data_IF_795110752331
#
_entry.id   IF_795110752331
#
_cell.length_a   1.000
_cell.length_b   1.000
_cell.length_c   1.000
_cell.angle_alpha   90.00
_cell.angle_beta   90.00
_cell.angle_gamma   90.00
#
_symmetry.space_group_name_H-M   'P 1'
#
loop_
_entity.id
_entity.type
_entity.pdbx_description
1 polymer ?
#
# COMPACT_ATOMS: atom_id res chain seq x y z
N UNK A 1 8.17 5.86 50.66
CA UNK A 1 9.46 5.31 49.92
C UNK A 1 8.63 4.43 48.75
N UNK A 2 8.22 4.29 47.97
CA UNK A 2 8.25 3.15 46.57
C UNK A 2 9.18 3.28 45.66
N UNK A 3 9.59 2.17 45.32
CA UNK A 3 11.06 1.73 44.73
C UNK A 3 10.55 2.47 43.43
N UNK A 4 10.69 2.80 42.14
CA UNK A 4 10.68 3.20 40.88
C UNK A 4 11.53 1.84 40.06
N UNK A 5 11.82 0.71 40.28
CA UNK A 5 11.85 -0.57 39.80
C UNK A 5 10.89 -1.36 39.60
N UNK A 6 9.42 -0.89 39.06
CA UNK A 6 8.60 -1.62 38.25
C UNK A 6 8.16 -0.92 37.20
N UNK A 7 8.42 0.22 36.83
CA UNK A 7 7.77 0.71 35.10
C UNK A 7 9.05 0.84 34.12
N UNK A 8 9.62 -0.50 34.10
CA UNK A 8 10.39 -0.22 32.50
C UNK A 8 9.18 0.06 31.59
N UNK A 9 9.67 1.17 30.83
CA UNK A 9 8.77 1.93 29.70
C UNK A 9 9.04 0.60 28.64
N UNK A 10 7.97 -0.14 28.25
CA UNK A 10 8.12 -1.01 26.91
C UNK A 10 8.31 -0.23 25.64
N UNK A 11 8.32 1.27 25.43
CA UNK A 11 8.37 2.01 24.51
C UNK A 11 9.41 2.91 24.31
N UNK A 12 10.76 2.55 25.07
CA UNK A 12 11.68 3.09 24.90
C UNK A 12 12.66 3.32 23.56
N UNK A 13 12.55 1.76 23.10
CA UNK A 13 13.14 1.75 22.40
C UNK A 13 12.67 1.40 20.47
N UNK A 14 11.23 1.87 20.34
CA UNK A 14 10.53 2.55 19.13
C UNK A 14 11.21 3.76 18.64
N UNK A 15 12.71 3.47 17.85
CA UNK A 15 12.98 4.11 16.58
C UNK A 15 12.38 3.72 15.58
N UNK A 16 11.25 4.18 15.37
CA UNK A 16 10.57 3.80 14.35
C UNK A 16 10.98 5.08 13.14
N UNK A 17 11.79 4.63 12.53
CA UNK A 17 11.86 5.51 11.35
C UNK A 17 11.61 5.06 10.19
N UNK A 18 10.17 5.67 10.09
CA UNK A 18 9.45 5.56 9.38
C UNK A 18 9.63 6.51 8.16
N UNK A 19 10.66 6.49 7.48
CA UNK A 19 11.03 6.37 6.21
C UNK A 19 9.65 6.92 5.24
N UNK A 20 9.09 8.04 4.72
CA UNK A 20 8.29 8.39 4.51
C UNK A 20 8.70 8.50 3.30
N UNK A 21 9.04 7.86 2.37
CA UNK A 21 9.53 8.22 1.20
C UNK A 21 8.39 8.63 -0.03
N UNK A 22 8.61 9.39 -0.39
CA UNK A 22 7.75 10.62 -1.13
C UNK A 22 7.62 9.95 -2.45
N UNK A 23 6.56 9.20 -2.80
CA UNK A 23 5.83 8.87 -4.15
C UNK A 23 5.32 9.61 -4.65
N UNK A 24 6.29 10.77 -5.93
CA UNK A 24 5.67 11.59 -6.64
C UNK A 24 4.82 10.86 -7.64
N UNK A 25 3.77 11.30 -8.10
CA UNK A 25 2.65 10.49 -9.00
C UNK A 25 3.08 10.78 -10.09
N UNK A 26 3.75 9.98 -10.56
CA UNK A 26 3.83 9.94 -12.48
C UNK A 26 2.47 10.71 -13.04
N UNK A 27 2.21 11.89 -13.66
CA UNK A 27 1.56 12.19 -14.41
C UNK A 27 1.74 11.83 -16.17
N UNK A 28 1.20 10.69 -15.97
CA UNK A 28 0.26 9.79 -17.23
C UNK A 28 -0.65 10.36 -17.62
N UNK A 29 -0.91 11.53 -18.32
CA UNK A 29 -2.44 11.79 -19.39
C UNK A 29 -2.37 10.69 -20.02
N UNK A 30 -3.66 10.14 -19.82
CA UNK A 30 -4.24 9.49 -20.64
C UNK A 30 -6.12 10.07 -21.33
N UNK A 31 -5.68 10.07 -22.42
CA UNK A 31 -6.95 10.82 -23.18
C UNK A 31 -7.90 10.01 -23.25
N UNK A 32 -9.11 10.63 -23.05
CA UNK A 32 -10.63 10.05 -22.66
C UNK A 32 -11.15 10.21 -24.21
N UNK A 33 -11.12 8.86 -24.51
CA UNK A 33 -12.24 8.06 -25.45
C UNK A 33 -13.84 8.00 -25.41
N UNK A 34 -14.67 8.93 -25.47
CA UNK A 34 -15.79 8.45 -25.26
C UNK A 34 -16.43 7.57 -26.56
N UNK A 35 -17.39 6.87 -25.93
CA UNK A 35 -18.31 6.17 -27.18
C UNK A 35 -19.43 5.16 -26.26
N UNK A 36 -20.51 6.00 -26.63
CA UNK A 36 -21.97 6.27 -26.23
C UNK A 36 -22.66 4.18 -27.08
N UNK A 37 -23.50 4.33 -27.10
CA UNK A 37 -24.43 2.86 -25.62
C UNK A 37 -24.80 1.80 -26.31
N UNK A 38 -25.41 1.12 -25.58
CA UNK A 38 -26.56 0.05 -25.77
C UNK A 38 -27.21 -0.55 -25.02
N UNK A 39 -28.47 -0.89 -24.98
CA UNK A 39 -29.64 -1.35 -24.93
C UNK A 39 -29.94 -2.76 -23.75
N UNK A 40 -30.44 -2.29 -22.92
CA UNK A 40 -31.85 -3.57 -22.51
C UNK A 40 -31.76 -5.17 -22.69
N UNK A 41 -31.28 -6.16 -22.03
CA UNK A 41 -32.26 -7.17 -22.07
C UNK A 41 -32.53 -7.69 -20.23
N UNK A 42 -33.73 -7.42 -19.96
CA UNK A 42 -34.86 -8.04 -19.38
C UNK A 42 -34.43 -9.73 -19.12
N UNK A 43 -33.93 -10.64 -18.32
CA UNK A 43 -34.29 -12.10 -17.92
C UNK A 43 -34.12 -11.87 -16.14
N UNK A 44 -34.57 -12.33 -15.18
CA UNK A 44 -35.40 -13.66 -15.52
C UNK A 44 -35.35 -14.14 -13.93
N UNK A 45 -35.48 -14.36 -13.19
CA UNK A 45 -35.95 -15.54 -12.19
C UNK A 45 -34.96 -16.30 -11.65
N UNK A 46 -34.26 -16.37 -10.48
CA UNK A 46 -34.71 -17.74 -9.40
C UNK A 46 -33.73 -17.17 -8.10
N UNK A 47 -34.89 -17.18 -6.96
CA UNK A 47 -33.78 -16.90 -5.73
C UNK A 47 -33.74 -17.95 -5.27
N UNK A 48 -32.42 -18.52 -4.97
CA UNK A 48 -32.30 -19.75 -3.94
C UNK A 48 -31.76 -19.43 -2.85
N UNK A 49 -32.44 -19.35 -1.93
CA UNK A 49 -31.83 -19.14 -0.76
C UNK A 49 -30.34 -20.61 -0.23
N UNK A 50 -29.23 -20.05 -0.42
CA UNK A 50 -28.42 -20.89 0.22
C UNK A 50 -28.19 -21.06 1.76
N UNK A 51 -28.07 -21.68 2.11
CA UNK A 51 -27.52 -21.86 3.56
C UNK A 51 -26.61 -21.58 4.15
N UNK A 52 -25.55 -21.61 5.16
CA UNK A 52 -24.72 -22.13 5.88
C UNK A 52 -23.39 -21.13 6.21
N UNK A 53 -22.81 -20.75 6.76
CA UNK A 53 -21.97 -20.96 7.90
C UNK A 53 -21.87 -19.82 8.52
N UNK A 54 -22.55 -19.64 10.26
CA UNK A 54 -22.17 -18.72 11.06
C UNK A 54 -21.00 -19.67 11.88
N UNK A 55 -20.12 -19.01 12.34
CA UNK A 55 -18.67 -19.56 13.12
C UNK A 55 -19.43 -19.17 14.09
N UNK A 56 -19.71 -20.27 15.22
CA UNK A 56 -20.29 -20.07 16.58
C UNK A 56 -18.97 -19.24 17.27
N UNK A 57 -19.01 -17.96 17.37
CA UNK A 57 -18.59 -17.50 18.97
C UNK A 57 -19.13 -17.95 20.24
N UNK A 58 -18.12 -18.52 20.90
CA UNK A 58 -17.79 -19.06 21.95
C UNK A 58 -19.02 -18.19 23.05
N UNK A 59 -20.17 -18.18 23.67
CA UNK A 59 -20.77 -17.22 24.57
C UNK A 59 -20.20 -18.66 26.26
N UNK A 60 -19.30 -17.57 26.89
CA UNK A 60 -19.09 -17.81 27.81
C UNK A 60 -20.39 -17.55 28.99
N UNK A 61 -20.77 -18.43 29.33
CA UNK A 61 -22.14 -18.15 30.64
C UNK A 61 -21.23 -17.84 31.67
N UNK A 62 -21.25 -16.16 31.63
CA UNK A 62 -21.36 -15.68 33.33
C UNK A 62 -22.52 -16.49 34.04
N UNK A 63 -22.30 -17.51 34.61
CA UNK A 63 -23.29 -17.61 36.10
C UNK A 63 -23.00 -16.88 37.19
N UNK A 64 -23.98 -16.06 36.89
CA UNK A 64 -24.09 -15.06 38.36
C UNK A 64 -24.43 -15.71 39.69
N UNK A 65 -23.81 -16.22 40.47
CA UNK A 65 -23.81 -17.32 41.63
C UNK A 65 -24.36 -16.01 42.61
N UNK A 66 -24.99 -15.45 42.68
CA UNK A 66 -25.60 -14.94 43.95
C UNK A 66 -25.81 -15.30 45.10
N UNK A 67 -24.97 -14.90 46.20
CA UNK A 67 -24.46 -15.62 46.80
C UNK A 67 -24.98 -14.15 48.29
N UNK A 68 -26.34 -14.97 48.90
CA UNK A 68 -27.09 -14.54 49.03
C UNK A 68 -26.45 -14.13 51.18
N UNK A 69 -25.34 -13.16 51.36
CA UNK A 69 -24.98 -12.95 52.55
C UNK A 69 -25.84 -13.16 53.68
N UNK A 70 -26.07 -13.50 54.75
CA UNK A 70 -26.96 -13.95 55.20
C UNK A 70 -25.88 -13.39 56.83
N UNK A 71 -26.02 -12.32 57.58
CA UNK A 71 -25.44 -12.26 58.72
C UNK A 71 -25.82 -12.47 59.89
N UNK A 72 -24.82 -13.75 60.28
CA UNK A 72 -24.56 -14.33 61.65
C UNK A 72 -24.95 -13.49 63.09
N UNK A 73 -25.48 -13.33 63.94
CA UNK A 73 -26.17 -12.89 65.29
C UNK A 73 -25.07 -13.04 66.56
N UNK A 74 -24.61 -11.86 66.40
CA UNK A 74 -23.70 -11.35 67.31
C UNK A 74 -23.75 -11.89 69.19
N UNK A 75 -22.94 -13.40 69.20
CA UNK A 75 -23.11 -14.08 70.47
C UNK A 75 -21.59 -13.68 71.20
N UNK A 76 -21.93 -12.65 72.18
CA UNK A 76 -21.08 -12.16 73.20
C UNK A 76 -20.41 -13.73 73.90
N UNK A 77 -19.33 -14.48 73.98
CA UNK A 77 -18.38 -15.21 74.76
C UNK A 77 -17.52 -15.60 74.27
N UNK A 78 -16.06 -14.62 75.01
CA UNK A 78 -15.92 -15.13 76.34
C UNK A 78 -14.94 -16.11 76.31
N UNK A 79 -13.80 -15.86 76.46
CA UNK A 79 -12.60 -16.53 76.64
C UNK A 79 -12.17 -18.06 76.61
N UNK A 80 -11.52 -18.58 75.44
CA UNK A 80 -11.17 -20.18 75.44
C UNK A 80 -10.03 -19.93 74.38
N UNK A 81 -8.89 -19.85 74.53
CA UNK A 81 -7.27 -19.76 73.33
C UNK A 81 -7.19 -20.92 72.96
N UNK A 82 -6.98 -21.02 71.71
CA UNK A 82 -6.08 -22.06 71.04
C UNK A 82 -6.44 -23.14 71.03
N UNK A 83 -7.18 -23.44 69.63
CA UNK A 83 -6.42 -24.35 68.58
C UNK A 83 -6.85 -23.71 67.10
N UNK A 84 -7.83 -22.89 66.87
CA UNK A 84 -8.77 -22.33 65.50
C UNK A 84 -6.77 -22.13 64.60
N UNK A 85 -6.07 -21.53 65.29
CA UNK A 85 -5.33 -20.84 64.47
C UNK A 85 -4.66 -21.74 63.05
N UNK A 86 -4.53 -23.10 63.59
CA UNK A 86 -3.96 -24.08 62.61
C UNK A 86 -4.79 -24.39 61.49
N UNK A 87 -6.12 -24.46 61.54
CA UNK A 87 -6.75 -24.88 60.18
C UNK A 87 -6.96 -23.44 59.08
N UNK A 88 -7.19 -22.44 60.00
CA UNK A 88 -6.62 -20.83 58.82
C UNK A 88 -5.40 -20.92 57.71
N UNK A 89 -4.29 -21.65 58.88
CA UNK A 89 -3.35 -21.56 58.04
C UNK A 89 -2.98 -22.74 56.88
N UNK A 90 -3.60 -23.73 57.09
CA UNK A 90 -3.44 -24.77 55.85
C UNK A 90 -4.27 -24.43 54.89
N UNK A 91 -5.66 -23.47 54.73
CA UNK A 91 -6.13 -22.87 53.96
C UNK A 91 -5.14 -21.86 53.18
N UNK A 92 -4.80 -20.73 54.08
CA UNK A 92 -3.77 -20.15 53.29
C UNK A 92 -3.20 -20.26 52.05
N UNK A 93 -2.19 -21.74 53.13
CA UNK A 93 -1.52 -21.50 51.90
C UNK A 93 -2.26 -22.14 50.82
N UNK A 94 -3.33 -23.29 50.86
CA UNK A 94 -3.56 -23.89 49.47
C UNK A 94 -3.76 -22.79 48.72
N UNK A 95 -4.64 -21.72 49.11
CA UNK A 95 -4.57 -20.34 48.44
C UNK A 95 -3.70 -19.75 47.77
N UNK A 96 -2.71 -19.84 48.29
CA UNK A 96 -1.42 -19.54 48.17
C UNK A 96 -1.13 -20.14 46.54
N UNK A 97 -0.46 -21.37 47.14
CA UNK A 97 -0.02 -22.22 46.48
C UNK A 97 -0.89 -22.08 44.51
N UNK A 98 -2.34 -22.04 44.83
CA UNK A 98 -3.50 -21.75 43.28
C UNK A 98 -3.21 -20.73 43.20
N UNK A 99 -2.61 -19.45 43.66
CA UNK A 99 -3.04 -18.03 42.98
C UNK A 99 -1.45 -18.28 42.60
N UNK A 100 -0.79 -19.34 42.54
CA UNK A 100 0.78 -19.38 42.07
C UNK A 100 0.53 -20.16 41.02
N UNK A 101 0.04 -20.93 40.92
CA UNK A 101 -0.42 -22.17 39.61
C UNK A 101 -0.92 -20.97 38.89
N UNK A 102 -2.19 -20.48 39.37
CA UNK A 102 -2.55 -19.56 37.65
C UNK A 102 -2.18 -18.28 37.65
N UNK A 103 -1.03 -18.06 38.02
CA UNK A 103 -0.15 -16.93 37.27
C UNK A 103 0.88 -17.57 36.70
N UNK A 104 1.96 -18.75 36.85
CA UNK A 104 2.10 -19.41 36.10
C UNK A 104 1.73 -19.89 34.62
N UNK A 105 0.16 -20.27 34.74
CA UNK A 105 -0.59 -20.34 33.77
C UNK A 105 -0.77 -19.81 32.61
N UNK A 106 -1.27 -18.29 33.53
CA UNK A 106 -1.41 -17.12 32.68
C UNK A 106 -0.01 -16.24 32.32
N UNK A 107 1.21 -16.73 32.84
CA UNK A 107 2.51 -17.06 32.37
C UNK A 107 3.02 -17.60 30.76
N UNK A 108 2.47 -18.87 31.07
CA UNK A 108 2.71 -19.25 29.77
C UNK A 108 1.47 -19.06 28.78
N UNK A 109 0.37 -19.02 28.87
CA UNK A 109 -0.22 -18.78 27.77
C UNK A 109 -0.08 -17.36 27.33
N UNK A 110 0.30 -16.26 27.61
CA UNK A 110 0.94 -15.33 27.36
C UNK A 110 2.41 -15.13 26.46
N UNK A 111 3.57 -15.95 27.36
CA UNK A 111 4.31 -16.46 26.39
C UNK A 111 3.75 -17.20 24.57
N UNK A 112 2.60 -18.24 24.89
CA UNK A 112 2.22 -18.42 23.78
C UNK A 112 1.81 -17.73 22.53
N UNK A 113 0.87 -16.97 23.58
CA UNK A 113 0.38 -15.55 22.77
C UNK A 113 1.16 -15.06 21.93
N UNK A 114 2.36 -14.44 22.55
CA UNK A 114 3.32 -13.44 21.64
C UNK A 114 4.23 -14.54 20.95
N UNK A 115 4.46 -15.90 21.01
CA UNK A 115 4.91 -16.68 20.05
C UNK A 115 3.83 -16.93 19.04
N UNK A 116 2.38 -17.15 18.89
CA UNK A 116 1.35 -16.90 17.85
C UNK A 116 1.49 -15.63 16.90
N UNK A 117 1.52 -14.71 17.51
CA UNK A 117 1.70 -13.49 17.55
C UNK A 117 2.85 -13.02 16.34
N UNK A 118 4.05 -13.46 17.13
CA UNK A 118 5.14 -13.24 15.73
C UNK A 118 5.26 -14.66 14.72
N UNK A 119 4.78 -15.76 15.20
CA UNK A 119 4.27 -17.07 13.83
C UNK A 119 3.51 -16.03 12.63
N UNK A 120 2.36 -14.84 13.01
CA UNK A 120 1.51 -14.61 12.88
C UNK A 120 1.85 -13.31 11.40
N UNK A 121 2.60 -12.18 12.04
CA UNK A 121 3.39 -11.39 11.51
C UNK A 121 4.62 -12.35 10.80
N UNK A 122 5.14 -12.96 10.78
CA UNK A 122 6.18 -13.68 9.68
C UNK A 122 5.35 -13.91 8.65
N UNK A 123 4.11 -14.54 9.15
CA UNK A 123 3.88 -15.40 7.69
C UNK A 123 2.95 -13.98 7.04
N UNK A 124 2.44 -13.18 7.51
CA UNK A 124 1.61 -12.32 6.90
C UNK A 124 3.06 -11.39 5.89
N UNK A 125 4.20 -11.40 6.53
CA UNK A 125 5.61 -10.96 5.87
C UNK A 125 5.87 -11.70 4.65
N UNK A 126 5.56 -12.83 4.61
CA UNK A 126 6.47 -14.13 3.59
C UNK A 126 5.20 -13.91 2.62
N UNK A 127 3.65 -13.73 3.16
CA UNK A 127 2.43 -13.82 2.08
C UNK A 127 2.70 -12.21 1.38
N UNK A 128 3.08 -11.05 1.40
CA UNK A 128 3.54 -9.83 0.97
C UNK A 128 4.53 -9.95 0.35
N UNK A 129 5.52 -11.09 0.91
CA UNK A 129 6.91 -10.68 -0.18
C UNK A 129 6.48 -11.61 -1.23
N UNK A 130 5.99 -12.82 -1.30
CA UNK A 130 5.35 -13.68 -2.48
C UNK A 130 4.31 -12.90 -3.39
N UNK A 131 3.48 -12.09 -2.79
CA UNK A 131 2.55 -11.30 -3.82
C UNK A 131 3.52 -10.07 -4.85
N UNK A 132 4.40 -9.41 -4.08
CA UNK A 132 5.29 -8.76 -4.99
C UNK A 132 6.13 -9.63 -6.01
N UNK A 133 6.47 -10.94 -5.81
CA UNK A 133 7.04 -11.75 -6.51
C UNK A 133 6.26 -11.89 -7.89
N UNK A 134 4.65 -12.47 -7.14
CA UNK A 134 4.19 -12.95 -8.22
C UNK A 134 3.69 -11.95 -9.32
N UNK A 135 3.59 -10.72 -8.70
CA UNK A 135 3.35 -9.29 -9.61
C UNK A 135 4.47 -8.56 -10.44
N UNK A 136 5.64 -9.43 -10.21
CA UNK A 136 7.13 -8.67 -10.86
C UNK A 136 6.94 -9.69 -11.73
N UNK A 137 6.63 -11.14 -11.88
CA UNK A 137 6.67 -12.50 -13.00
C UNK A 137 5.34 -12.29 -13.68
N UNK A 138 4.45 -11.99 -13.35
CA UNK A 138 2.98 -10.90 -14.40
C UNK A 138 3.35 -10.56 -14.99
N UNK A 139 4.50 -9.15 -14.63
CA UNK A 139 4.69 -7.81 -15.64
C UNK A 139 5.65 -8.23 -16.50
N UNK A 140 7.00 -9.75 -16.03
CA UNK A 140 7.16 -9.89 -17.23
C UNK A 140 7.07 -10.56 -17.97
N UNK A 141 5.85 -11.70 -17.73
CA UNK A 141 5.56 -12.57 -18.59
C UNK A 141 4.48 -11.50 -19.60
N UNK A 142 3.39 -10.81 -19.07
CA UNK A 142 3.09 -9.54 -20.27
C UNK A 142 3.89 -9.23 -21.14
N UNK A 143 5.25 -8.22 -20.63
CA UNK A 143 6.22 -7.89 -21.25
C UNK A 143 6.54 -8.74 -22.72
N UNK A 144 7.05 -10.02 -22.27
CA UNK A 144 7.81 -11.32 -22.97
C UNK A 144 6.16 -11.73 -24.47
N UNK A 145 4.81 -11.58 -23.68
CA UNK A 145 4.01 -11.73 -24.79
C UNK A 145 4.43 -10.46 -25.67
N UNK A 146 4.04 -9.44 -25.40
CA UNK A 146 4.53 -8.04 -26.40
C UNK A 146 5.29 -8.38 -27.31
N UNK A 147 6.45 -8.86 -26.36
CA UNK A 147 8.00 -8.81 -27.60
C UNK A 147 7.80 -10.11 -28.58
N UNK A 148 6.90 -11.24 -28.23
CA UNK A 148 6.28 -12.15 -28.82
C UNK A 148 5.45 -12.13 -30.06
N UNK A 149 5.16 -11.39 -29.66
CA UNK A 149 3.80 -10.53 -30.72
C UNK A 149 3.93 -9.91 -31.70
N UNK A 150 4.70 -8.92 -31.36
CA UNK A 150 5.64 -8.00 -32.08
C UNK A 150 6.88 -8.73 -33.23
N UNK A 151 7.30 -9.85 -32.74
CA UNK A 151 8.22 -10.94 -32.99
C UNK A 151 7.44 -11.13 -34.18
N UNK A 152 6.25 -12.38 -33.99
CA UNK A 152 5.44 -13.02 -35.27
C UNK A 152 4.52 -11.79 -35.93
N UNK A 153 4.51 -10.53 -35.40
CA UNK A 153 4.12 -9.76 -36.91
C UNK A 153 5.22 -9.64 -37.82
N UNK A 154 6.52 -9.39 -37.31
CA UNK A 154 7.64 -9.14 -38.35
C UNK A 154 7.74 -10.50 -39.06
N UNK A 155 7.60 -11.71 -38.64
CA UNK A 155 8.11 -13.16 -39.29
C UNK A 155 6.96 -13.00 -39.77
N UNK A 156 5.30 -12.36 -40.06
CA UNK A 156 4.87 -13.04 -40.75
C UNK A 156 4.68 -11.86 -42.00
N UNK A 157 5.36 -10.63 -41.59
CA UNK A 157 5.95 -9.75 -42.53
C UNK A 157 6.73 -9.97 -44.03
N UNK A 158 7.84 -10.84 -43.16
CA UNK A 158 9.03 -11.43 -44.04
C UNK A 158 8.52 -12.45 -44.90
N UNK A 159 7.32 -13.17 -44.41
CA UNK A 159 6.81 -14.00 -45.05
C UNK A 159 5.89 -13.66 -46.39
N UNK A 160 5.19 -12.85 -46.08
CA UNK A 160 4.83 -12.08 -47.28
C UNK A 160 5.91 -11.66 -48.09
N UNK A 161 6.99 -11.26 -47.71
CA UNK A 161 7.90 -10.56 -48.43
C UNK A 161 8.95 -11.46 -49.33
N UNK A 162 9.19 -12.79 -48.55
CA UNK A 162 9.60 -13.93 -49.40
C UNK A 162 8.60 -14.20 -50.75
N UNK A 163 7.19 -14.64 -50.19
CA UNK A 163 6.50 -15.01 -51.45
C UNK A 163 6.71 -14.41 -52.27
N UNK A 164 6.40 -13.12 -52.04
CA UNK A 164 6.37 -12.00 -53.07
C UNK A 164 7.49 -12.10 -54.20
N UNK A 165 8.97 -12.27 -53.27
CA UNK A 165 10.19 -12.18 -54.30
C UNK A 165 10.28 -13.67 -55.21
N UNK A 166 9.59 -14.88 -54.25
CA UNK A 166 9.48 -16.33 -54.74
C UNK A 166 8.31 -16.05 -56.36
N UNK A 167 6.87 -15.10 -56.23
CA UNK A 167 6.15 -14.52 -57.65
C UNK A 167 7.25 -13.79 -58.50
N UNK A 168 7.83 -12.77 -58.32
CA UNK A 168 8.53 -12.00 -59.06
C UNK A 168 9.84 -13.04 -59.70
N UNK A 169 10.16 -13.99 -59.10
CA UNK A 169 11.25 -14.87 -59.78
C UNK A 169 10.77 -15.46 -60.76
N UNK A 170 9.68 -16.29 -60.16
CA UNK A 170 9.00 -16.96 -60.81
C UNK A 170 8.45 -16.59 -62.42
N UNK A 171 7.83 -15.33 -61.96
CA UNK A 171 7.37 -14.05 -63.18
C UNK A 171 8.85 -14.29 -64.67
N UNK A 172 9.91 -13.81 -63.56
CA UNK A 172 11.51 -13.84 -64.54
C UNK A 172 11.56 -14.78 -65.27
N UNK A 173 11.17 -15.88 -64.41
CA UNK A 173 11.52 -17.68 -65.08
C UNK A 173 10.94 -18.07 -66.97
N UNK A 174 9.67 -17.87 -66.37
CA UNK A 174 8.68 -17.48 -67.69
C UNK A 174 8.86 -16.50 -68.61
N UNK A 175 9.48 -15.66 -68.44
CA UNK A 175 9.78 -14.47 -69.04
C UNK A 175 11.22 -14.86 -70.10
N UNK A 176 12.09 -15.28 -69.37
CA UNK A 176 13.29 -15.93 -70.18
C UNK A 176 13.03 -17.10 -70.95
N UNK A 177 12.34 -18.07 -70.63
CA UNK A 177 12.03 -19.60 -71.42
C UNK A 177 10.87 -18.75 -72.99
N UNK A 178 10.09 -17.88 -72.46
CA UNK A 178 9.61 -17.41 -73.77
C UNK A 178 10.27 -16.43 -74.61
N UNK A 179 11.17 -15.92 -74.70
CA UNK A 179 12.44 -15.15 -75.08
C UNK A 179 13.17 -15.98 -75.90
N UNK A 180 13.79 -17.26 -75.29
CA UNK A 180 14.51 -18.38 -75.67
C UNK A 180 13.58 -18.95 -76.90
N UNK A 181 12.37 -18.95 -77.47
CA UNK A 181 11.74 -19.87 -78.27
C UNK A 181 11.42 -18.84 -79.98
N UNK A 182 12.38 -17.40 -79.81
CA UNK A 182 12.09 -16.67 -81.07
C UNK A 182 13.12 -16.07 -81.66
N UNK A 183 14.03 -16.45 -81.29
CA UNK A 183 15.55 -16.08 -82.01
C UNK A 183 15.80 -17.61 -82.83
N UNK A 184 15.25 -18.19 -82.91
CA UNK A 184 16.06 -18.97 -84.63
C UNK A 184 15.57 -18.59 -86.17
N UNK A 185 15.73 -17.26 -86.03
CA UNK A 185 15.71 -16.52 -87.20
C UNK A 185 17.40 -15.91 -87.83
N UNK A 186 18.04 -16.05 -88.61
CA UNK A 186 19.27 -15.60 -88.70
C UNK A 186 18.89 -14.16 -89.41
N UNK A 187 20.08 -13.09 -89.09
CA UNK A 187 19.95 -12.25 -90.08
C UNK A 187 21.10 -11.95 -90.60
N UNK A 188 21.55 -12.50 -91.90
CA UNK A 188 22.57 -12.37 -92.40
C UNK A 188 23.49 -10.72 -92.55
N UNK A 189 24.62 -10.67 -92.53
CA UNK A 189 25.73 -10.13 -92.60
C UNK A 189 25.20 -8.15 -93.43
N UNK A 190 25.18 -7.36 -92.30
CA UNK A 190 25.55 -5.72 -92.47
C UNK A 190 26.28 -4.84 -91.75
N UNK A 191 27.74 -4.78 -92.43
CA UNK A 191 28.78 -3.89 -92.28
C UNK A 191 27.81 -2.71 -92.32
N UNK A 192 28.06 -1.50 -91.24
CA UNK A 192 28.01 -0.36 -91.21
C UNK A 192 28.53 0.57 -89.83
N UNK A 193 30.07 1.00 -90.47
CA UNK A 193 30.30 2.15 -89.41
C UNK A 193 29.38 3.74 -89.04
N UNK A 194 29.51 4.14 -87.25
CA UNK A 194 29.27 5.29 -87.32
C UNK A 194 28.74 5.28 -86.06
N UNK A 195 29.85 5.25 -84.94
CA UNK A 195 30.39 7.07 -84.53
C UNK A 195 29.08 7.67 -83.87
N UNK A 196 29.73 8.22 -82.73
CA UNK A 196 29.29 9.35 -81.25
C UNK A 196 28.29 9.12 -81.16
N UNK A 197 27.93 9.12 -79.63
CA UNK A 197 27.99 10.01 -78.85
C UNK A 197 27.89 9.33 -77.22
N UNK A 198 28.04 10.43 -76.44
CA UNK A 198 28.66 10.07 -74.70
C UNK A 198 27.16 10.66 -74.13
N UNK A 199 27.23 10.60 -72.91
CA UNK A 199 26.73 10.97 -71.34
C UNK A 199 25.52 10.49 -71.13
N UNK A 200 24.74 10.26 -70.43
CA UNK A 200 25.25 10.71 -68.72
C UNK A 200 25.35 9.62 -67.69
N UNK A 201 25.77 9.33 -66.71
CA UNK A 201 25.93 8.81 -65.51
C UNK A 201 24.51 8.90 -65.13
N UNK A 202 23.89 7.32 -64.74
CA UNK A 202 22.85 7.51 -63.54
C UNK A 202 23.15 6.73 -62.49
N UNK A 203 24.34 7.05 -61.64
CA UNK A 203 24.49 6.24 -60.43
C UNK A 203 22.74 5.92 -59.78
N UNK A 204 23.27 4.71 -59.45
CA UNK A 204 21.49 4.04 -59.21
C UNK A 204 22.36 4.54 -57.48
N UNK A 205 22.01 4.70 -56.92
CA UNK A 205 21.76 4.84 -55.39
C UNK A 205 21.26 3.95 -54.88
N UNK A 206 21.71 2.74 -53.99
CA UNK A 206 21.01 1.44 -53.16
C UNK A 206 20.23 2.28 -52.38
N UNK A 207 19.01 2.19 -51.55
CA UNK A 207 18.53 3.09 -50.28
C UNK A 207 18.95 2.28 -49.50
N UNK A 208 19.11 0.94 -49.60
CA UNK A 208 19.67 0.29 -48.11
C UNK A 208 20.76 -0.31 -47.56
N UNK A 209 21.84 0.19 -47.96
CA UNK A 209 23.25 0.63 -47.31
C UNK A 209 23.32 1.56 -45.90
N UNK A 210 22.25 1.43 -45.10
CA UNK A 210 22.24 1.95 -43.82
C UNK A 210 22.74 0.95 -43.02
N UNK A 211 23.64 0.32 -42.70
CA UNK A 211 24.35 -0.29 -41.77
C UNK A 211 25.31 0.82 -41.10
N UNK A 212 24.77 0.77 -39.33
CA UNK A 212 25.28 1.17 -38.39
C UNK A 212 26.82 0.95 -38.46
N UNK A 213 27.44 1.96 -38.67
CA UNK A 213 28.72 2.12 -38.03
C UNK A 213 28.88 2.78 -36.74
N UNK A 214 28.77 1.37 -35.72
CA UNK A 214 29.02 2.21 -34.27
C UNK A 214 30.44 2.30 -34.18
N UNK A 215 31.12 3.25 -34.02
CA UNK A 215 32.31 3.46 -33.78
C UNK A 215 32.58 2.69 -32.76
N UNK A 216 33.45 1.76 -32.54
CA UNK A 216 34.07 0.90 -31.33
C UNK A 216 35.43 1.38 -31.48
N UNK A 217 35.91 2.34 -31.01
CA UNK A 217 37.36 3.36 -30.77
C UNK A 217 37.96 2.13 -29.81
N UNK A 218 39.44 1.67 -31.08
CA UNK A 218 40.34 0.89 -30.81
C UNK A 218 40.68 1.53 -29.27
N UNK A 219 41.10 0.99 -28.21
CA UNK A 219 42.24 0.94 -27.23
C UNK A 219 43.05 -0.36 -27.78
N UNK A 220 43.74 -0.71 -28.36
CA UNK A 220 45.00 -1.11 -28.26
C UNK A 220 45.67 -1.43 -27.20
N UNK A 221 46.40 -2.65 -26.67
CA UNK A 221 47.12 -2.91 -25.77
C UNK A 221 47.51 -3.85 -25.92
N UNK A 222 48.38 -4.39 -26.17
CA UNK A 222 49.29 -5.64 -26.72
C UNK A 222 49.56 -6.14 -25.45
N UNK A 223 49.14 -7.31 -24.80
CA UNK A 223 49.93 -8.08 -24.03
C UNK A 223 49.80 -9.57 -24.41
N UNK A 224 50.66 -10.42 -25.24
CA UNK A 224 50.51 -11.63 -25.29
C UNK A 224 50.91 -12.65 -23.94
N UNK A 225 49.07 -13.39 -23.40
CA UNK A 225 49.48 -14.57 -22.46
C UNK A 225 49.03 -15.32 -23.00
N UNK A 226 49.47 -16.30 -23.55
CA UNK A 226 48.52 -17.53 -23.98
C UNK A 226 47.57 -18.77 -22.53
N UNK A 227 46.94 -18.47 -21.93
CA UNK A 227 45.87 -18.91 -21.07
C UNK A 227 44.63 -19.13 -21.78
N UNK A 228 44.75 -20.83 -21.58
CA UNK A 228 43.29 -21.37 -21.90
C UNK A 228 42.43 -20.73 -20.75
N UNK A 229 41.32 -19.92 -20.97
CA UNK A 229 40.41 -19.11 -19.88
C UNK A 229 38.94 -20.26 -20.79
N UNK A 230 38.13 -21.22 -19.96
CA UNK A 230 36.83 -21.58 -20.24
C UNK A 230 35.88 -20.34 -20.41
N UNK A 231 35.73 -19.22 -21.49
CA UNK A 231 35.11 -18.73 -21.39
C UNK A 231 33.34 -19.15 -20.85
N UNK A 232 33.26 -18.85 -19.62
CA UNK A 232 31.88 -19.09 -19.64
C UNK A 232 30.48 -18.21 -20.33
N UNK A 233 29.83 -18.83 -20.62
CA UNK A 233 28.28 -17.77 -21.57
C UNK A 233 28.24 -16.73 -20.72
N UNK A 234 27.64 -15.56 -21.57
CA UNK A 234 27.25 -13.85 -20.71
C UNK A 234 26.00 -14.98 -19.95
N UNK A 235 26.08 -14.55 -18.67
CA UNK A 235 24.91 -14.99 -17.48
C UNK A 235 24.04 -13.94 -18.14
N UNK A 236 22.76 -14.25 -17.65
CA UNK A 236 21.47 -13.39 -17.97
C UNK A 236 21.56 -11.87 -17.15
N UNK A 237 20.82 -10.87 -17.46
CA UNK A 237 21.14 -9.52 -16.96
C UNK A 237 20.50 -9.64 -15.99
N UNK A 238 19.49 -10.58 -15.72
CA UNK A 238 18.90 -10.56 -14.00
C UNK A 238 20.03 -11.23 -12.67
N UNK A 239 20.55 -11.95 -13.05
CA UNK A 239 21.99 -12.60 -12.16
C UNK A 239 23.07 -11.55 -11.99
N UNK A 240 23.17 -10.43 -13.39
CA UNK A 240 24.24 -9.33 -13.12
C UNK A 240 23.66 -8.57 -12.37
N UNK A 241 22.52 -8.16 -11.95
CA UNK A 241 21.81 -7.11 -11.47
C UNK A 241 21.54 -7.75 -9.73
N UNK A 242 20.94 -8.79 -9.70
CA UNK A 242 21.17 -9.57 -8.36
C UNK A 242 22.89 -9.63 -7.95
N UNK A 243 24.39 -9.83 -8.53
CA UNK A 243 25.26 -9.30 -7.77
C UNK A 243 25.78 -8.05 -8.10
N UNK A 244 25.15 -6.95 -8.18
CA UNK A 244 24.99 -5.77 -7.96
C UNK A 244 24.83 -5.45 -6.95
N UNK A 245 23.56 -5.85 -5.91
CA UNK A 245 23.06 -5.52 -5.02
C UNK A 245 23.32 -5.84 -3.52
N UNK A 246 24.10 -7.20 -3.98
CA UNK A 246 24.97 -7.92 -2.53
C UNK A 246 25.85 -6.87 -1.93
N UNK A 247 26.61 -6.08 -2.53
CA UNK A 247 27.61 -5.09 -2.20
C UNK A 247 26.99 -3.94 -2.02
N UNK A 248 25.97 -3.46 -2.17
CA UNK A 248 25.16 -2.10 -1.53
C UNK A 248 24.71 -2.66 -0.03
N UNK A 249 24.18 -3.75 -0.03
CA UNK A 249 23.69 -4.24 1.74
C UNK A 249 25.09 -4.70 2.51
N UNK A 250 25.99 -4.63 1.67
CA UNK A 250 27.17 -5.08 2.48
C UNK A 250 27.87 -3.61 3.14
N UNK A 251 27.39 -2.32 2.30
CA UNK A 251 27.75 -0.93 2.37
C UNK A 251 26.59 -0.29 3.41
N UNK A 252 25.25 -0.80 3.78
CA UNK A 252 24.55 -0.16 4.47
C UNK A 252 24.88 -1.16 5.81
N UNK A 253 24.87 -2.33 5.54
CA UNK A 253 25.73 -2.88 7.22
C UNK A 253 26.38 -2.17 7.61
N UNK A 254 27.44 -1.51 7.23
CA UNK A 254 29.02 -1.08 7.55
C UNK A 254 29.07 0.57 7.78
N UNK A 255 27.35 1.00 7.44
CA UNK A 255 26.98 2.20 7.80
C UNK A 255 26.37 2.12 9.24
N UNK A 256 25.77 1.35 9.52
CA UNK A 256 24.94 1.05 10.79
C UNK A 256 25.56 0.78 11.73
N UNK A 257 26.68 -0.28 11.98
CA UNK A 257 27.83 -0.17 12.67
C UNK A 257 28.94 1.54 13.22
N UNK A 258 28.54 1.46 11.99
CA UNK A 258 29.23 3.48 12.77
C UNK A 258 28.71 4.15 13.20
N UNK A 259 27.29 4.42 13.24
CA UNK A 259 26.18 5.40 14.10
C UNK A 259 26.23 5.28 15.22
N UNK A 260 26.34 3.91 15.91
CA UNK A 260 26.42 3.33 17.51
C UNK A 260 27.11 4.26 17.87
N UNK A 261 27.49 5.58 17.84
CA UNK A 261 28.57 6.49 18.84
C UNK A 261 27.54 7.00 20.44
N UNK A 262 27.28 6.43 21.64
CA UNK A 262 27.05 7.06 22.64
C UNK A 262 26.78 8.10 22.94
N UNK A 263 26.21 8.69 22.93
CA UNK A 263 25.85 9.79 23.23
C UNK A 263 25.24 10.21 25.07
N UNK A 264 26.05 9.81 25.65
CA UNK A 264 26.06 10.52 27.02
C UNK A 264 25.80 11.85 26.66
N UNK A 265 24.73 12.49 27.29
CA UNK A 265 24.67 14.15 27.36
C UNK A 265 23.59 13.94 28.46
N UNK A 266 24.19 14.44 29.72
CA UNK A 266 23.81 15.17 30.44
C UNK A 266 22.34 15.51 31.03
N UNK A 267 21.87 15.30 31.92
CA UNK A 267 20.59 15.59 32.81
C UNK A 267 21.17 17.33 33.08
N UNK A 268 19.96 17.99 32.81
CA UNK A 268 19.27 19.42 33.46
C UNK A 268 18.31 19.50 34.14
N UNK A 269 18.11 19.61 35.37
CA UNK A 269 17.20 20.05 35.88
C UNK A 269 16.51 21.63 35.64
N UNK A 270 15.42 21.45 35.35
CA UNK A 270 14.96 22.74 34.78
C UNK A 270 12.62 23.11 35.62
N UNK A 271 13.44 23.12 36.84
CA UNK A 271 12.06 23.56 37.71
C UNK A 271 11.78 25.04 37.67
N UNK A 272 10.92 25.70 37.21
CA UNK A 272 10.46 26.75 38.08
C UNK A 272 8.99 26.78 38.82
N UNK A 273 8.85 26.75 40.26
CA UNK A 273 8.27 27.93 40.76
C UNK A 273 7.54 28.82 40.21
N UNK A 274 6.73 29.56 40.74
CA UNK A 274 6.26 30.85 41.16
C UNK A 274 5.11 31.17 41.45
N UNK A 275 4.63 30.60 42.94
CA UNK A 275 3.08 31.21 43.55
C UNK A 275 3.43 33.23 43.48
N UNK A 276 2.61 33.81 43.22
CA UNK A 276 2.83 35.18 43.41
C UNK A 276 1.69 35.32 44.91
N UNK A 277 2.27 35.55 45.81
CA UNK A 277 2.07 36.11 47.38
C UNK A 277 1.87 37.95 47.28
N UNK A 278 0.90 38.02 47.61
CA UNK A 278 0.96 39.60 48.51
C UNK A 278 1.59 40.49 48.25
N UNK A 279 0.71 41.91 47.79
CA UNK A 279 1.08 42.86 48.53
C UNK A 279 -0.19 43.91 49.27
N UNK A 280 -0.06 43.99 50.34
CA UNK A 280 -0.90 45.10 51.14
C UNK A 280 -0.94 46.63 51.12
N UNK A 281 -1.75 47.33 50.45
CA UNK A 281 -1.11 48.93 51.05
C UNK A 281 -2.76 49.68 51.04
N UNK A 282 -3.06 50.15 52.01
CA UNK A 282 -3.68 51.77 52.54
C UNK A 282 -5.18 51.89 51.73
N UNK A 283 -6.08 51.92 52.29
CA UNK A 283 -7.14 52.67 52.19
C UNK A 283 -6.47 54.78 52.47
N UNK A 284 -7.32 55.76 52.80
CA UNK A 284 -8.26 55.97 52.58
C UNK A 284 -8.41 57.39 51.36
N UNK A 285 -9.48 57.69 50.98
CA UNK A 285 -10.59 58.90 51.26
C UNK A 285 -11.24 59.12 50.16
N UNK A 286 -12.86 59.58 51.01
CA UNK A 286 -13.86 59.93 50.13
C UNK A 286 -14.08 60.83 49.18
N UNK A 287 -14.47 61.18 48.21
CA UNK A 287 -15.38 61.95 47.71
C UNK A 287 -16.72 61.17 46.51
N UNK A 288 -18.15 60.88 47.18
CA UNK A 288 -19.14 60.72 46.72
C UNK A 288 -19.68 61.97 45.81
N UNK A 289 -20.05 61.89 44.16
CA UNK A 289 -21.61 61.04 43.99
C UNK A 289 -21.63 61.49 42.93
N UNK A 290 -21.79 60.41 41.47
CA UNK A 290 -22.80 60.45 40.32
C UNK A 290 -21.84 58.87 39.93
N UNK A 291 -21.11 58.46 40.24
CA UNK A 291 -20.46 57.11 39.33
C UNK A 291 -21.33 56.01 39.23
N UNK A 292 -22.64 55.75 40.64
CA UNK A 292 -23.28 54.39 40.57
C UNK A 292 -24.07 54.14 39.30
N UNK A 293 -24.51 54.73 38.74
CA UNK A 293 -25.83 54.47 37.41
C UNK A 293 -24.95 53.76 36.00
N UNK A 294 -23.33 54.32 35.64
CA UNK A 294 -22.51 54.36 34.79
C UNK A 294 -21.87 52.76 34.89
N UNK A 295 -21.86 52.38 36.38
CA UNK A 295 -21.28 51.06 37.01
C UNK A 295 -22.21 49.73 36.38
N UNK A 296 -23.35 50.16 36.20
CA UNK A 296 -24.47 48.64 35.95
C UNK A 296 -24.60 48.79 34.37
N UNK A 297 -24.68 50.09 33.87
CA UNK A 297 -24.86 50.06 32.59
C UNK A 297 -23.45 48.83 31.72
N UNK A 298 -22.23 49.33 32.04
CA UNK A 298 -21.17 48.62 31.96
C UNK A 298 -20.95 46.78 32.23
N UNK A 299 -22.00 46.36 33.04
CA UNK A 299 -21.90 44.86 33.65
C UNK A 299 -22.88 44.37 32.50
N UNK A 300 -23.94 45.18 32.35
CA UNK A 300 -25.35 44.34 31.21
C UNK A 300 -24.52 44.29 30.03
N UNK A 301 -23.62 45.32 29.49
CA UNK A 301 -23.32 45.16 28.24
C UNK A 301 -22.00 43.88 28.05
N UNK A 302 -21.38 43.48 29.46
CA UNK A 302 -20.44 42.31 29.44
C UNK A 302 -21.22 41.17 29.47
N UNK A 303 -22.24 41.11 30.32
CA UNK A 303 -23.21 39.80 30.20
C UNK A 303 -23.79 39.50 28.52
N UNK A 304 -24.26 40.80 28.14
CA UNK A 304 -24.88 40.62 26.74
C UNK A 304 -23.76 40.17 25.76
N UNK A 305 -22.47 40.74 25.31
CA UNK A 305 -21.20 40.16 25.09
C UNK A 305 -20.47 38.79 25.32
N UNK A 306 -20.71 38.37 26.79
CA UNK A 306 -20.66 37.24 26.76
C UNK A 306 -21.82 36.10 26.48
N UNK A 307 -22.86 36.17 26.28
CA UNK A 307 -24.18 35.28 26.08
C UNK A 307 -24.13 34.99 24.37
N UNK A 308 -24.19 36.38 24.12
CA UNK A 308 -23.26 36.62 22.45
C UNK A 308 -22.50 35.73 22.05
N UNK A 309 -21.39 35.75 22.32
CA UNK A 309 -20.44 34.48 22.39
C UNK A 309 -20.80 33.51 22.22
N UNK A 310 -21.28 33.06 23.41
CA UNK A 310 -21.87 31.40 24.27
C UNK A 310 -22.90 31.30 22.60
N UNK A 311 -23.57 32.23 22.31
CA UNK A 311 -24.02 31.86 21.39
C UNK A 311 -24.16 31.22 19.73
N UNK A 312 -22.48 31.95 19.50
CA UNK A 312 -21.95 31.93 18.62
C UNK A 312 -21.12 30.55 18.94
N UNK A 313 -20.68 30.26 19.11
CA UNK A 313 -20.04 29.09 20.04
C UNK A 313 -20.51 28.23 19.61
N UNK A 314 -21.68 28.33 20.21
CA UNK A 314 -22.79 26.70 20.11
C UNK A 314 -23.35 26.65 18.46
N UNK A 315 -23.75 27.56 18.05
CA UNK A 315 -23.53 27.71 16.34
C UNK A 315 -22.52 27.10 15.73
N UNK A 316 -21.25 27.61 15.72
CA UNK A 316 -20.37 26.59 15.76
C UNK A 316 -20.32 25.31 16.01
N UNK A 317 -20.65 24.93 16.83
CA UNK A 317 -19.75 23.72 17.78
C UNK A 317 -21.76 23.15 16.54
N UNK A 318 -22.67 23.53 16.79
CA UNK A 318 -23.91 22.59 16.05
C UNK A 318 -23.41 22.63 14.42
N UNK A 319 -23.05 23.79 13.83
CA UNK A 319 -22.00 23.16 12.39
C UNK A 319 -21.46 22.78 12.28
N UNK A 320 -20.64 22.55 13.05
CA UNK A 320 -19.58 20.83 13.17
C UNK A 320 -20.12 19.94 13.04
N UNK A 321 -21.57 19.93 14.52
CA UNK A 321 -22.04 18.48 14.34
C UNK A 321 -22.73 17.90 13.10
N UNK A 322 -23.24 18.79 12.63
CA UNK A 322 -23.92 18.56 11.00
C UNK A 322 -22.78 17.82 10.05
N UNK A 323 -21.91 18.87 10.12
CA UNK A 323 -20.80 18.19 9.46
C UNK A 323 -20.66 16.99 9.22
N UNK A 324 -19.96 16.55 10.34
CA UNK A 324 -19.70 14.77 10.94
C UNK A 324 -20.57 14.39 10.71
N UNK A 325 -22.17 14.50 10.94
CA UNK A 325 -22.90 13.98 10.67
C UNK A 325 -23.18 13.49 8.96
N UNK A 326 -23.14 14.68 8.02
CA UNK A 326 -23.05 14.29 7.12
C UNK A 326 -21.68 13.04 5.99
N UNK A 327 -20.65 13.58 6.70
CA UNK A 327 -19.56 12.96 6.45
C UNK A 327 -19.90 11.79 7.18
N UNK A 328 -20.29 11.29 8.14
CA UNK A 328 -20.58 9.78 8.92
C UNK A 328 -22.02 9.18 7.74
N UNK A 329 -22.81 9.35 7.10
CA UNK A 329 -23.80 9.35 6.32
C UNK A 329 -22.83 8.71 4.98
N UNK A 330 -22.24 9.87 4.30
CA UNK A 330 -21.35 9.29 3.07
C UNK A 330 -20.50 8.15 3.45
N UNK A 331 -19.67 7.78 4.30
CA UNK A 331 -18.84 6.90 5.05
C UNK A 331 -19.86 5.62 4.61
N UNK A 332 -21.21 5.59 5.35
CA UNK A 332 -22.31 4.47 5.25
C UNK A 332 -22.42 3.90 4.24
N UNK A 333 -22.85 5.30 3.23
CA UNK A 333 -23.61 4.90 1.89
C UNK A 333 -22.24 4.37 0.95
N UNK A 334 -20.76 4.83 1.22
CA UNK A 334 -19.77 4.20 0.21
C UNK A 334 -19.24 3.04 0.94
N UNK A 335 -19.48 2.68 1.90
CA UNK A 335 -19.14 1.46 2.78
C UNK A 335 -20.32 -0.12 2.09
N UNK A 336 -21.42 0.92 2.41
CA UNK A 336 -22.34 -0.23 1.44
C UNK A 336 -21.55 -0.39 0.06
N UNK A 337 -21.70 -0.03 -1.01
CA UNK A 337 -21.58 0.41 -1.94
C UNK A 337 -19.81 -0.75 -2.45
N UNK A 338 -19.22 -0.85 -1.76
CA UNK A 338 -18.26 -1.50 -1.10
C UNK A 338 -18.34 -2.72 -1.07
N UNK A 339 -19.44 -3.09 -0.50
CA UNK A 339 -19.71 -4.73 0.06
C UNK A 339 -20.51 -5.10 -0.76
N UNK A 340 -21.18 -3.90 -1.69
CA UNK A 340 -21.70 -4.72 -2.82
C UNK A 340 -21.06 -4.74 -4.41
N UNK A 341 -20.19 -4.11 -4.65
CA UNK A 341 -19.01 -4.34 -5.54
C UNK A 341 -17.89 -5.58 -4.78
N UNK A 342 -17.61 -6.07 -4.20
CA UNK A 342 -16.71 -6.85 -3.52
C UNK A 342 -18.07 -8.29 -3.55
N UNK A 343 -19.27 -8.22 -3.44
CA UNK A 343 -19.96 -9.41 -3.95
C UNK A 343 -20.13 -9.16 -5.56
N UNK A 344 -20.27 -8.26 -5.97
CA UNK A 344 -20.51 -9.02 -7.35
C UNK A 344 -18.94 -9.29 -7.94
N UNK A 345 -17.49 -9.20 -7.50
CA UNK A 345 -16.35 -9.32 -7.40
C UNK A 345 -16.20 -10.85 -7.77
N UNK A 346 -16.73 -11.71 -6.17
CA UNK A 346 -16.34 -12.73 -5.57
C UNK A 346 -17.99 -13.55 -6.89
N UNK A 347 -19.22 -12.88 -7.45
CA UNK A 347 -19.67 -13.45 -8.16
C UNK A 347 -18.74 -13.86 -9.74
N UNK A 348 -18.58 -12.81 -10.25
CA UNK A 348 -17.44 -13.06 -11.34
C UNK A 348 -16.35 -13.66 -11.22
N UNK A 349 -15.89 -14.07 -10.06
CA UNK A 349 -14.65 -14.68 -10.08
C UNK A 349 -15.41 -16.28 -9.74
N UNK A 350 -16.40 -16.69 -8.96
CA UNK A 350 -16.75 -17.60 -8.82
C UNK A 350 -17.73 -18.45 -10.26
N UNK A 351 -17.75 -17.42 -11.18
CA UNK A 351 -18.51 -17.67 -12.89
C UNK A 351 -16.52 -18.05 -13.77
N UNK A 352 -16.94 -19.10 -14.71
CA UNK A 352 -15.58 -19.27 -15.42
C UNK A 352 -15.42 -18.44 -16.17
N UNK A 353 -14.92 -17.29 -16.69
CA UNK A 353 -14.81 -15.98 -17.32
C UNK A 353 -14.41 -16.80 -18.73
N UNK A 354 -15.09 -16.66 -19.47
CA UNK A 354 -15.08 -17.29 -21.01
C UNK A 354 -14.64 -16.25 -21.61
N UNK A 355 -15.34 -15.21 -22.04
CA UNK A 355 -15.31 -14.14 -23.02
C UNK A 355 -14.45 -13.08 -22.14
N UNK A 356 -14.22 -12.09 -23.70
CA UNK A 356 -13.21 -10.94 -22.65
C UNK A 356 -13.93 -9.87 -22.49
N UNK A 357 -15.51 -9.58 -22.87
CA UNK A 357 -16.68 -9.18 -21.86
C UNK A 357 -16.70 -9.11 -21.18
N UNK A 358 -16.65 -10.84 -20.46
CA UNK A 358 -16.75 -10.89 -18.48
C UNK A 358 -15.48 -10.45 -17.76
N UNK A 359 -14.25 -10.93 -18.80
CA UNK A 359 -12.99 -10.02 -18.38
C UNK A 359 -13.12 -9.02 -18.10
N UNK A 360 -13.15 -7.94 -19.37
CA UNK A 360 -13.28 -6.43 -19.13
C UNK A 360 -14.55 -6.35 -18.17
N UNK A 361 -15.93 -6.62 -17.52
CA UNK A 361 -16.32 -6.17 -16.93
C UNK A 361 -15.80 -6.94 -15.19
N UNK A 362 -15.07 -7.82 -15.20
CA UNK A 362 -14.40 -8.03 -13.78
C UNK A 362 -13.39 -7.14 -13.30
N UNK A 363 -12.43 -6.40 -14.43
CA UNK A 363 -11.49 -5.63 -14.37
C UNK A 363 -12.11 -3.86 -14.05
N UNK A 364 -13.25 -3.85 -14.67
CA UNK A 364 -14.03 -2.72 -14.76
C UNK A 364 -14.73 -2.01 -12.64
N UNK A 365 -14.87 -3.79 -12.19
CA UNK A 365 -15.50 -3.80 -10.35
C UNK A 365 -14.29 -3.72 -9.81
N UNK A 366 -13.41 -4.48 -10.44
CA UNK A 366 -11.95 -4.10 -9.32
C UNK A 366 -11.77 -2.54 -9.49
N UNK A 367 -11.48 -2.15 -10.21
CA UNK A 367 -11.25 -0.13 -10.47
C UNK A 367 -12.37 0.56 -9.44
N UNK A 368 -13.36 -0.21 -10.03
CA UNK A 368 -14.30 1.06 -9.51
C UNK A 368 -14.59 0.48 -7.70
N UNK A 369 -13.87 -0.45 -7.56
CA UNK A 369 -13.55 -1.08 -5.75
C UNK A 369 -12.84 -0.45 -5.07
N UNK A 370 -11.35 -0.19 -6.01
CA UNK A 370 -10.49 0.71 -5.45
C UNK A 370 -10.81 2.05 -4.95
N UNK A 371 -11.80 2.42 -6.48
CA UNK A 371 -11.72 4.17 -6.23
C UNK A 371 -12.63 4.44 -5.13
N UNK A 372 -13.64 3.47 -4.19
CA UNK A 372 -14.67 3.19 -3.15
C UNK A 372 -13.90 3.53 -2.06
N UNK A 373 -12.36 2.43 -2.11
CA UNK A 373 -11.55 2.68 -0.77
C UNK A 373 -10.60 3.69 -0.93
N UNK A 374 -10.64 4.15 -1.70
CA UNK A 374 -9.77 5.78 -2.04
C UNK A 374 -11.19 6.66 -1.10
N UNK A 375 -11.92 6.82 -1.77
CA UNK A 375 -13.05 7.69 -1.20
C UNK A 375 -13.46 7.35 0.50
N UNK A 376 -13.62 6.22 0.91
CA UNK A 376 -13.81 6.04 2.24
C UNK A 376 -12.50 6.35 2.84
N UNK A 377 -11.21 5.75 2.41
CA UNK A 377 -9.98 6.53 2.98
C UNK A 377 -10.02 8.10 3.40
N UNK A 378 -10.51 8.67 2.28
CA UNK A 378 -10.43 10.14 2.21
C UNK A 378 -11.64 10.78 3.39
N UNK A 379 -12.81 10.24 3.58
CA UNK A 379 -13.74 10.53 4.55
C UNK A 379 -13.73 10.54 5.97
N UNK A 380 -12.57 9.30 5.89
CA UNK A 380 -12.19 8.86 7.23
C UNK A 380 -11.43 9.91 7.59
N UNK A 381 -10.13 9.97 6.57
CA UNK A 381 -9.20 11.37 7.85
C UNK A 381 -10.26 12.74 7.49
N UNK A 382 -10.98 13.28 6.89
CA UNK A 382 -11.56 14.57 7.01
C UNK A 382 -12.15 13.71 8.71
N UNK A 383 -13.35 12.65 8.67
CA UNK A 383 -13.60 12.72 10.18
C UNK A 383 -12.80 12.84 11.19
N UNK A 384 -11.51 12.57 11.00
CA UNK A 384 -10.26 12.54 12.03
C UNK A 384 -9.87 14.06 12.33
N UNK A 385 -10.01 14.67 11.06
CA UNK A 385 -9.83 15.82 11.11
C UNK A 385 -10.70 17.03 11.99
N UNK A 386 -11.75 16.61 11.40
CA UNK A 386 -13.08 17.47 12.68
C UNK A 386 -12.87 16.90 13.92
N UNK A 387 -12.83 15.15 14.07
CA UNK A 387 -12.56 14.66 15.36
C UNK A 387 -11.66 15.61 16.19
N UNK A 388 -10.68 15.77 15.48
CA UNK A 388 -9.38 16.62 16.43
C UNK A 388 -9.82 17.93 16.52
N UNK A 389 -10.09 18.82 15.93
CA UNK A 389 -10.85 19.67 15.66
C UNK A 389 -11.36 19.61 17.31
N UNK A 390 -12.23 19.09 17.62
CA UNK A 390 -13.51 19.13 19.02
C UNK A 390 -13.10 18.52 19.90
N UNK A 391 -11.43 18.32 20.43
CA UNK A 391 -10.67 17.69 21.41
C UNK A 391 -10.14 18.86 21.93
#
# INVERSE_FOLDING_TARGET
MFSSKYYDNPFADDDDDLCYGEILPDQGEIVSGAGHPSAERREGRLSLQSAGSQVTASRRNAAEASITETPPPATNSGDECAPAALSGQLSTRRYEEYIMELRAELESANAEKNRLTATQTKAESRARSLLFEKESVEWQLHLEKERSHTLAEKVAALEIEVEQMASRASEVAHRGEAALGHANHEPGTSTHEAVHSAMPHHVHVDPCASSLKLQQASKRGDDDCVGQNLTSPPLPEWQRNMRARAPLEQRQAANEESRGGSFERGGADASPDAAPEAETSAEPTSTATSSALTRSLRGQRRAEAVQKKILQQQRLADEQAAEVKELEELLQTHCQKRDELTTQLQRLESMRLRTVAEKRRKAAVEVSLEEEEKTIGRIRLELRSHSALLR
#
